data_IF_693217102049
#
_entry.id   IF_693217102049
#
_cell.length_a   1.000
_cell.length_b   1.000
_cell.length_c   1.000
_cell.angle_alpha   90.00
_cell.angle_beta   90.00
_cell.angle_gamma   90.00
#
_symmetry.space_group_name_H-M   'P 1'
#
loop_
_entity.id
_entity.type
_entity.pdbx_description
1 polymer ?
#
# COMPACT_ATOMS: atom_id res chain seq x y z
N UNK A 1 -8.16 -14.46 -3.15
CA UNK A 1 -7.04 -13.78 -2.34
C UNK A 1 -5.75 -12.78 -3.90
N UNK A 2 -7.00 -12.87 -4.50
CA UNK A 2 -6.35 -11.74 -5.74
C UNK A 2 -5.62 -10.47 -5.35
N UNK A 3 -6.09 -9.72 -4.13
CA UNK A 3 -5.96 -8.45 -3.22
C UNK A 3 -5.01 -8.50 -2.86
N UNK A 4 -4.76 -9.71 -2.34
CA UNK A 4 -3.02 -9.90 -1.48
C UNK A 4 -1.77 -10.03 -2.17
N UNK A 5 -1.95 -10.53 -3.03
CA UNK A 5 -1.48 -10.75 -4.49
C UNK A 5 -0.85 -8.89 -5.14
N UNK A 6 -2.16 -8.31 -5.12
CA UNK A 6 -2.26 -6.99 -6.05
C UNK A 6 -1.36 -6.34 -4.59
N UNK A 7 -1.47 -6.48 -3.57
CA UNK A 7 -0.37 -5.43 -2.60
C UNK A 7 1.21 -5.85 -2.05
N UNK A 8 1.22 -7.46 -2.64
CA UNK A 8 2.48 -7.68 -2.60
C UNK A 8 2.65 -6.82 -4.26
N UNK A 9 2.44 -7.25 -5.05
CA UNK A 9 2.50 -6.00 -6.72
C UNK A 9 3.06 -4.82 -6.38
N UNK A 10 2.04 -3.96 -5.54
CA UNK A 10 2.44 -2.82 -5.24
C UNK A 10 3.51 -2.76 -4.50
N UNK A 11 3.81 -3.52 -3.34
CA UNK A 11 4.78 -3.32 -3.00
C UNK A 11 5.92 -3.26 -3.30
N UNK A 12 6.16 -4.29 -4.45
CA UNK A 12 7.31 -4.47 -5.32
C UNK A 12 7.55 -3.08 -6.17
N UNK A 13 6.58 -2.73 -6.25
CA UNK A 13 6.33 -1.53 -7.19
C UNK A 13 7.06 -0.59 -6.37
N UNK A 14 6.76 -0.04 -5.47
CA UNK A 14 6.79 0.77 -4.18
C UNK A 14 8.37 0.83 -4.18
N UNK A 15 9.13 -0.36 -3.91
CA UNK A 15 10.40 -0.49 -3.93
C UNK A 15 11.54 -0.14 -5.35
N UNK A 16 10.79 -0.35 -6.32
CA UNK A 16 11.55 -0.12 -7.89
C UNK A 16 11.49 1.31 -8.25
N UNK A 17 10.22 1.67 -7.94
CA UNK A 17 10.05 2.95 -8.20
C UNK A 17 11.09 4.03 -8.00
N UNK A 18 11.56 4.27 -6.95
CA UNK A 18 12.93 5.06 -6.78
C UNK A 18 13.62 5.28 -7.81
N UNK A 19 13.70 4.33 -8.51
CA UNK A 19 14.70 4.01 -9.49
C UNK A 19 14.12 4.38 -11.00
N UNK A 20 13.23 4.56 -11.27
CA UNK A 20 12.29 5.25 -12.42
C UNK A 20 12.01 6.86 -11.85
N UNK A 21 11.71 7.46 -10.98
CA UNK A 21 11.63 8.43 -10.57
C UNK A 21 13.22 9.29 -10.58
N UNK A 22 14.13 8.83 -10.28
CA UNK A 22 15.35 9.45 -10.38
C UNK A 22 15.44 10.42 -9.05
N UNK A 23 15.15 9.79 -8.02
CA UNK A 23 15.76 9.81 -6.84
C UNK A 23 16.91 11.41 -6.55
N UNK A 24 16.87 12.48 -5.61
CA UNK A 24 17.62 13.19 -5.91
C UNK A 24 18.45 12.36 -4.77
N UNK A 25 19.68 12.61 -4.58
CA UNK A 25 20.47 12.09 -3.65
C UNK A 25 20.14 12.81 -2.33
N UNK A 26 19.86 14.20 -2.50
CA UNK A 26 19.35 14.96 -1.16
C UNK A 26 17.96 14.80 -0.33
N UNK A 27 17.13 13.70 -1.41
CA UNK A 27 15.79 12.99 -1.16
C UNK A 27 16.48 11.91 -0.17
N UNK A 28 17.09 11.07 0.46
CA UNK A 28 17.40 10.23 1.16
C UNK A 28 16.31 9.61 2.16
N UNK A 29 15.58 11.08 2.71
CA UNK A 29 14.30 10.57 3.47
C UNK A 29 13.09 9.57 2.95
N UNK A 30 12.84 10.15 1.78
CA UNK A 30 11.75 9.36 1.04
C UNK A 30 12.26 8.08 0.35
N UNK A 31 13.05 8.01 -0.16
CA UNK A 31 13.68 6.94 0.20
C UNK A 31 13.93 5.87 0.74
N UNK A 32 14.59 5.88 1.93
CA UNK A 32 14.41 5.53 2.99
C UNK A 32 12.70 4.79 3.48
N UNK A 33 12.00 5.69 3.27
CA UNK A 33 10.28 5.32 3.91
C UNK A 33 9.92 4.33 2.93
N UNK A 34 9.92 4.62 1.00
CA UNK A 34 9.55 4.01 0.21
C UNK A 34 10.33 2.84 0.51
N UNK A 35 11.69 2.16 0.82
CA UNK A 35 12.04 1.14 1.19
C UNK A 35 11.35 0.57 2.63
N UNK A 36 10.81 1.54 3.20
CA UNK A 36 10.39 0.50 4.77
C UNK A 36 8.87 0.77 4.53
N UNK A 37 8.04 1.48 3.88
CA UNK A 37 6.90 0.72 3.76
C UNK A 37 6.62 -0.13 2.28
N UNK A 38 7.55 -0.76 1.56
CA UNK A 38 7.44 -1.57 0.40
C UNK A 38 7.42 -3.00 1.36
N UNK A 39 9.04 -2.91 2.43
CA UNK A 39 9.35 -4.16 2.92
C UNK A 39 8.18 -4.78 3.98
N UNK A 40 6.95 -3.20 4.37
CA UNK A 40 5.83 -3.50 5.26
C UNK A 40 4.98 -4.50 4.50
N UNK A 41 4.30 -3.26 3.39
CA UNK A 41 3.25 -3.70 2.47
C UNK A 41 3.62 -5.43 2.19
N UNK A 42 4.81 -5.93 1.59
CA UNK A 42 5.47 -7.20 1.31
C UNK A 42 4.71 -7.80 2.35
N UNK A 43 5.94 -7.91 3.59
CA UNK A 43 5.34 -8.24 4.65
C UNK A 43 3.83 -8.38 5.35
N UNK A 44 3.25 -7.86 5.29
CA UNK A 44 1.88 -7.86 6.08
C UNK A 44 0.78 -8.66 4.50
N UNK A 45 1.26 -8.40 3.44
CA UNK A 45 0.11 -9.13 2.05
C UNK A 45 0.69 -10.76 2.14
N UNK A 46 1.86 -10.91 2.49
CA UNK A 46 2.34 -12.09 2.74
C UNK A 46 1.85 -13.04 4.33
N UNK A 47 2.02 -12.26 5.53
CA UNK A 47 1.50 -13.02 6.81
C UNK A 47 -0.05 -12.95 6.27
N UNK A 48 -1.25 -12.00 5.73
CA UNK A 48 -2.24 -12.09 5.85
C UNK A 48 -2.72 -13.44 5.60
N UNK A 49 -1.94 -14.41 4.69
CA UNK A 49 -1.99 -15.84 4.37
C UNK A 49 -2.11 -16.80 5.63
N UNK A 50 -1.61 -16.52 6.75
CA UNK A 50 -1.39 -17.05 7.61
C UNK A 50 -2.62 -17.19 8.62
N UNK A 51 -3.40 -18.07 9.03
CA UNK A 51 -4.97 -17.91 10.09
C UNK A 51 -4.64 -17.31 10.93
N UNK A 52 -3.69 -16.77 11.75
CA UNK A 52 -3.73 -16.23 13.03
C UNK A 52 -3.12 -14.60 12.94
N UNK A 53 -3.19 -14.31 11.97
CA UNK A 53 -2.57 -13.17 11.12
C UNK A 53 -3.42 -12.36 10.04
N UNK A 54 -4.72 -13.43 9.83
CA UNK A 54 -5.67 -12.91 8.59
C UNK A 54 -5.90 -11.26 8.61
N UNK A 55 -6.06 -10.64 9.63
CA UNK A 55 -6.24 -9.24 9.87
C UNK A 55 -5.36 -8.57 9.57
N UNK A 56 -4.11 -8.74 9.83
CA UNK A 56 -2.87 -7.85 9.33
C UNK A 56 -3.07 -7.10 8.06
N UNK A 57 -3.94 -7.86 6.96
CA UNK A 57 -3.74 -6.49 6.04
C UNK A 57 -4.93 -4.95 6.49
N UNK A 58 -5.17 -5.08 7.36
CA UNK A 58 -5.68 -3.94 7.87
C UNK A 58 -4.84 -3.00 7.97
N UNK A 59 -3.67 -3.69 8.90
CA UNK A 59 -1.95 -2.55 8.82
C UNK A 59 -1.59 -2.17 7.87
N UNK A 60 -1.99 -2.66 6.69
CA UNK A 60 -1.73 -1.90 5.04
C UNK A 60 -2.80 -0.62 4.61
N UNK A 61 -3.95 -0.87 5.42
CA UNK A 61 -4.58 -0.15 5.00
C UNK A 61 -4.26 1.50 6.12
N UNK A 62 -4.09 1.23 7.01
CA UNK A 62 -3.41 1.79 7.76
C UNK A 62 -2.25 2.67 7.45
N UNK A 63 -1.07 1.66 7.19
CA UNK A 63 0.15 2.20 6.05
C UNK A 63 -0.18 3.19 5.03
N UNK A 64 -1.11 2.62 4.54
CA UNK A 64 -1.57 3.46 2.54
C UNK A 64 -2.29 4.68 3.21
N UNK A 65 -3.01 4.66 4.50
CA UNK A 65 -3.45 6.18 4.92
C UNK A 65 -2.31 7.15 5.15
N UNK A 66 -0.93 6.78 6.19
CA UNK A 66 0.00 7.63 6.70
C UNK A 66 0.43 7.49 4.80
N UNK A 67 1.13 6.77 3.78
CA UNK A 67 1.43 7.33 2.45
C UNK A 67 0.76 8.19 2.30
N UNK A 68 -0.33 8.84 1.53
CA UNK A 68 -1.12 9.29 1.30
C UNK A 68 -1.37 10.82 2.00
N UNK A 69 -0.96 10.77 3.49
CA UNK A 69 -0.44 12.02 4.09
C UNK A 69 0.85 12.18 4.13
N UNK A 70 1.65 11.47 4.07
CA UNK A 70 3.02 11.53 4.10
C UNK A 70 3.07 12.42 2.44
N UNK A 71 2.35 11.85 1.27
CA UNK A 71 3.02 12.90 0.25
C UNK A 71 1.82 13.62 -0.17
N UNK A 72 1.16 14.18 0.88
CA UNK A 72 0.35 15.28 0.62
C UNK A 72 1.00 16.24 1.50
N UNK A 73 1.39 15.88 2.63
CA UNK A 73 1.75 17.07 3.65
C UNK A 73 3.40 17.37 3.59
N UNK A 74 4.08 16.28 2.99
CA UNK A 74 5.50 16.50 2.57
C UNK A 74 6.13 17.58 1.76
N UNK A 75 4.92 18.19 0.93
CA UNK A 75 5.47 19.59 0.32
C UNK A 75 5.82 20.55 1.13
N UNK A 76 7.00 21.13 1.07
CA UNK A 76 6.64 22.30 1.50
C UNK A 76 6.01 23.36 0.78
N UNK A 77 5.02 23.96 1.27
CA UNK A 77 3.95 24.86 0.61
C UNK A 77 4.74 26.33 0.10
N UNK A 78 5.80 26.26 1.18
CA UNK A 78 6.45 27.30 0.65
C UNK A 78 7.98 27.67 -0.27
N UNK A 79 8.28 26.67 -0.67
CA UNK A 79 9.91 26.81 -1.61
C UNK A 79 9.57 25.85 -2.76
N UNK A 80 8.67 25.66 -3.18
CA UNK A 80 8.85 25.34 -5.03
C UNK A 80 6.90 25.80 -5.46
N UNK A 81 7.12 26.46 -6.46
CA UNK A 81 6.54 27.00 -7.34
C UNK A 81 5.40 25.79 -7.59
N UNK A 82 3.96 26.06 -7.90
CA UNK A 82 2.76 24.51 -7.96
C UNK A 82 3.22 24.04 -9.08
N UNK A 83 3.94 24.42 -10.42
CA UNK A 83 4.59 23.77 -11.55
C UNK A 83 5.14 22.70 -11.22
N UNK A 84 6.12 22.32 -10.06
CA UNK A 84 7.07 21.66 -9.65
C UNK A 84 6.28 20.60 -8.98
N UNK A 85 5.59 19.92 -9.18
CA UNK A 85 4.70 18.58 -8.52
C UNK A 85 6.07 17.63 -8.71
N UNK A 86 6.60 17.38 -7.36
CA UNK A 86 7.55 16.01 -7.35
C UNK A 86 6.61 14.50 -7.76
N UNK A 87 7.41 13.81 -8.95
CA UNK A 87 6.37 12.93 -9.02
C UNK A 87 6.54 11.77 -8.68
N UNK A 88 7.95 11.49 -7.67
CA UNK A 88 7.73 10.80 -6.59
C UNK A 88 6.52 10.74 -5.58
N UNK A 89 6.33 11.73 -5.25
CA UNK A 89 5.40 12.35 -3.58
C UNK A 89 3.43 11.95 -4.77
N UNK A 90 3.68 11.92 -5.71
CA UNK A 90 2.41 11.82 -6.79
C UNK A 90 2.13 10.26 -6.98
N UNK A 91 3.28 9.62 -7.37
CA UNK A 91 3.57 7.57 -7.09
C UNK A 91 3.00 7.46 -5.71
N UNK A 92 3.65 7.88 -4.52
CA UNK A 92 3.46 7.71 -3.21
C UNK A 92 1.82 7.90 -2.62
N UNK A 93 1.08 8.56 -3.25
CA UNK A 93 0.02 9.06 -2.98
C UNK A 93 -0.76 8.03 -3.43
N UNK A 94 -0.89 7.61 -4.98
CA UNK A 94 -1.12 6.98 -5.79
C UNK A 94 -1.32 5.01 -5.56
N UNK A 95 0.24 4.86 -5.34
CA UNK A 95 0.40 3.86 -4.29
C UNK A 95 -0.77 3.77 -3.13
N UNK A 96 -0.66 4.66 -2.66
CA UNK A 96 -1.07 4.66 -1.03
C UNK A 96 -2.99 4.24 -1.25
N UNK A 97 -3.72 4.82 -2.54
CA UNK A 97 -5.00 5.05 -2.93
C UNK A 97 -5.42 3.64 -3.24
N UNK A 98 -4.53 2.82 -4.22
CA UNK A 98 -4.58 1.48 -5.05
C UNK A 98 -4.52 0.65 -3.43
N UNK A 99 -3.59 0.63 -2.82
CA UNK A 99 -3.47 -0.22 -1.37
C UNK A 99 -4.94 0.04 -0.65
N UNK A 100 -4.64 1.07 -0.03
CA UNK A 100 -6.44 1.52 0.55
C UNK A 100 -7.26 0.92 -0.35
N UNK A 101 -7.58 0.55 -0.83
CA UNK A 101 -8.73 0.24 -1.91
C UNK A 101 -8.61 -1.61 -1.82
N UNK A 102 -7.61 -2.34 -2.11
CA UNK A 102 -7.15 -3.30 -1.68
C UNK A 102 -7.59 -3.93 -0.50
N UNK A 103 -6.77 -3.08 0.46
CA UNK A 103 -6.57 -3.30 1.95
C UNK A 103 -8.28 -3.21 2.74
N UNK A 104 -8.99 -2.82 2.08
CA UNK A 104 -10.36 -3.03 2.48
C UNK A 104 -10.81 -4.37 1.73
N UNK A 105 -10.78 -4.96 0.84
CA UNK A 105 -11.04 -6.15 0.51
C UNK A 105 -10.73 -7.27 1.58
N UNK A 106 -11.72 -8.36 2.06
CA UNK A 106 -11.67 -8.95 3.22
C UNK A 106 -10.70 -10.26 2.23
N UNK A 107 -10.04 -10.85 3.12
CA UNK A 107 -9.51 -12.39 2.45
C UNK A 107 -9.99 -13.36 1.52
N UNK A 108 -11.28 -13.30 2.39
CA UNK A 108 -12.82 -14.67 1.95
C UNK A 108 -13.74 -13.64 1.26
N UNK A 109 -13.33 -12.64 0.40
CA UNK A 109 -14.23 -12.15 -0.52
C UNK A 109 -14.73 -12.81 -1.73
N UNK A 110 -13.92 -14.10 -2.08
CA UNK A 110 -13.85 -14.77 -3.62
C UNK A 110 -14.62 -16.05 -2.99
N UNK A 111 -15.03 -16.16 -1.55
CA UNK A 111 -16.03 -17.49 -0.87
C UNK A 111 -17.48 -16.86 -0.79
N UNK A 112 -18.28 -18.06 -1.14
CA UNK A 112 -19.42 -18.08 -1.01
C UNK A 112 -19.72 -17.56 0.49
N UNK A 113 -20.83 -16.74 0.91
CA UNK A 113 -21.24 -16.52 2.14
C UNK A 113 -21.58 -17.50 2.86
N UNK A 114 -20.83 -18.01 4.05
CA UNK A 114 -20.89 -19.11 5.19
C UNK A 114 -22.40 -19.58 5.50
N UNK A 115 -23.04 -18.60 5.15
CA UNK A 115 -24.67 -19.06 5.46
C UNK A 115 -25.52 -19.48 4.37
N UNK A 116 -24.86 -19.69 3.28
CA UNK A 116 -25.26 -20.60 1.92
C UNK A 116 -24.74 -21.90 2.20
N UNK A 117 -23.27 -22.19 2.90
CA UNK A 117 -23.28 -23.44 3.32
C UNK A 117 -24.31 -24.01 4.19
N UNK A 118 -23.89 -23.58 5.01
CA UNK A 118 -24.81 -24.05 6.24
C UNK A 118 -26.54 -24.58 6.08
N UNK A 119 -26.97 -23.86 5.10
CA UNK A 119 -28.37 -24.38 4.22
C UNK A 119 -28.50 -25.52 3.36
N UNK A 120 -27.26 -25.85 2.66
CA UNK A 120 -27.41 -26.85 1.88
C UNK A 120 -26.78 -28.54 2.28
N UNK A 121 -26.57 -28.31 3.84
CA UNK A 121 -26.12 -29.69 4.09
C UNK A 121 -27.40 -30.11 5.61
N UNK A 122 -27.98 -29.59 5.62
CA UNK A 122 -29.28 -29.70 6.38
C UNK A 122 -30.75 -30.03 5.82
#
# INVERSE_FOLDING_TARGET
MWSRVVEFMLGCWLAISPFVFGHAESQSMLWFMDWLCALLIISFALLSYWQPLRHIHLATAFLAVLMIGYGRFAQPAQLIPAEHVIPALQNHILTGLLLLMFALVPNHASQPPQGWYRESHN
#
